data_IF_815053734296
#
_entry.id   IF_815053734296
#
_cell.length_a   1.000
_cell.length_b   1.000
_cell.length_c   1.000
_cell.angle_alpha   90.00
_cell.angle_beta   90.00
_cell.angle_gamma   90.00
#
_symmetry.space_group_name_H-M   'P 1'
#
loop_
_entity.id
_entity.type
_entity.pdbx_description
1 polymer ?
#
# COMPACT_ATOMS: atom_id res chain seq x y z
N UNK A 1 -27.44 8.82 14.09
CA UNK A 1 -27.36 8.26 13.79
C UNK A 1 -26.74 8.42 13.54
N UNK A 2 -26.56 8.22 13.44
CA UNK A 2 -26.21 7.62 13.06
C UNK A 2 -25.78 7.65 12.87
N UNK A 3 -25.77 7.61 12.32
CA UNK A 3 -24.79 7.08 12.03
C UNK A 3 -24.16 7.43 12.19
N UNK A 4 -24.13 7.67 12.06
CA UNK A 4 -23.25 7.25 12.52
C UNK A 4 -22.27 6.07 12.81
N UNK A 5 -22.81 5.58 12.57
CA UNK A 5 -22.42 4.41 12.75
C UNK A 5 -21.97 4.15 11.26
N UNK A 6 -21.89 4.55 10.56
CA UNK A 6 -21.91 4.18 9.88
C UNK A 6 -19.81 4.95 9.63
N UNK A 7 -19.47 3.68 10.01
CA UNK A 7 -17.69 4.10 10.06
C UNK A 7 -17.41 4.10 8.94
N UNK A 8 -16.81 5.08 8.53
CA UNK A 8 -16.17 5.17 6.66
C UNK A 8 -14.68 4.94 6.99
N UNK A 9 -14.26 3.65 6.22
CA UNK A 9 -13.21 2.85 6.20
C UNK A 9 -12.35 3.86 5.16
N UNK A 10 -11.52 3.76 5.57
CA UNK A 10 -10.08 4.58 4.73
C UNK A 10 -9.89 3.62 3.27
N UNK A 11 -10.23 3.90 2.15
CA UNK A 11 -9.25 2.85 1.65
C UNK A 11 -8.46 3.14 0.21
N UNK A 12 -7.23 2.59 -0.21
CA UNK A 12 -6.21 3.00 -0.88
C UNK A 12 -6.54 2.17 -2.30
N UNK A 13 -6.93 1.50 -1.96
CA UNK A 13 -7.08 0.66 -3.58
C UNK A 13 -5.83 -0.12 -3.46
N UNK A 14 -5.34 -1.01 -2.90
CA UNK A 14 -3.94 -1.81 -3.10
C UNK A 14 -4.39 -3.79 -2.72
N UNK A 15 -3.33 -4.62 -3.36
CA UNK A 15 -3.04 -5.98 -2.22
C UNK A 15 -1.66 -5.52 -2.44
N UNK A 16 -1.74 -5.98 -1.25
CA UNK A 16 -0.59 -6.30 -0.64
C UNK A 16 -0.10 -7.98 -0.01
N UNK A 17 0.96 -8.68 -0.13
CA UNK A 17 1.41 -9.50 0.21
C UNK A 17 3.26 -9.21 1.13
N UNK A 18 3.32 -10.28 1.97
CA UNK A 18 4.63 -10.18 2.99
C UNK A 18 5.32 -10.81 1.96
N UNK A 19 6.43 -9.99 1.80
CA UNK A 19 7.78 -10.42 1.12
C UNK A 19 8.26 -10.67 1.67
N UNK A 20 9.23 -11.92 1.23
CA UNK A 20 9.99 -13.10 2.40
C UNK A 20 11.69 -13.01 1.09
N UNK A 21 12.62 -13.25 1.95
CA UNK A 21 13.70 -13.23 0.75
C UNK A 21 13.38 -14.27 -0.61
N UNK A 22 12.25 -15.31 0.36
CA UNK A 22 12.08 -16.29 -1.00
C UNK A 22 12.01 -15.92 -2.14
N UNK A 23 10.68 -14.86 -1.83
CA UNK A 23 9.28 -14.47 -2.65
C UNK A 23 9.93 -13.48 -3.43
N UNK A 24 11.08 -12.77 -2.98
CA UNK A 24 11.53 -11.79 -4.04
C UNK A 24 12.60 -12.28 -4.88
N UNK A 25 13.04 -13.34 -4.55
CA UNK A 25 14.15 -14.07 -5.41
C UNK A 25 12.93 -14.91 -6.73
N UNK A 26 11.83 -14.98 -5.95
CA UNK A 26 10.95 -15.67 -7.37
C UNK A 26 10.12 -15.12 -8.15
N UNK A 27 9.90 -13.58 -7.45
CA UNK A 27 9.27 -12.57 -8.33
C UNK A 27 10.50 -11.89 -9.52
N UNK A 28 11.55 -11.80 -9.22
CA UNK A 28 12.67 -11.02 -9.65
C UNK A 28 12.86 -11.88 -11.19
N UNK A 29 12.72 -13.21 -10.56
CA UNK A 29 13.04 -14.63 -11.79
C UNK A 29 12.39 -14.35 -12.66
N UNK A 30 11.00 -13.89 -12.07
CA UNK A 30 10.14 -14.03 -13.17
C UNK A 30 8.90 -12.88 -14.03
N UNK A 31 9.81 -11.63 -13.42
CA UNK A 31 9.19 -10.36 -14.15
C UNK A 31 10.22 -9.66 -13.60
N UNK A 32 11.07 -9.17 -14.73
CA UNK A 32 12.37 -8.34 -15.12
C UNK A 32 12.04 -7.10 -14.27
N UNK A 33 10.54 -6.66 -14.50
CA UNK A 33 10.58 -5.17 -14.25
C UNK A 33 10.52 -5.04 -12.61
N UNK A 34 10.36 -5.96 -12.03
CA UNK A 34 10.13 -6.00 -10.08
C UNK A 34 11.55 -6.12 -10.16
N UNK A 35 12.37 -5.59 -9.08
CA UNK A 35 13.47 -5.61 -8.41
C UNK A 35 13.14 -5.21 -7.18
N UNK A 36 12.87 -6.45 -6.22
CA UNK A 36 12.61 -6.22 -4.73
C UNK A 36 14.07 -7.15 -4.04
N UNK A 37 14.34 -6.56 -2.58
CA UNK A 37 15.38 -6.75 -1.90
C UNK A 37 15.27 -7.96 -1.66
N UNK A 38 15.58 -9.18 -1.61
CA UNK A 38 15.46 -9.92 -0.19
C UNK A 38 15.70 -10.09 0.70
N UNK A 39 14.44 -9.54 1.66
CA UNK A 39 14.33 -9.35 2.92
C UNK A 39 12.82 -9.16 3.55
N UNK A 40 12.29 -9.10 4.60
CA UNK A 40 10.55 -9.16 4.77
C UNK A 40 10.68 -7.64 4.39
N UNK A 41 9.25 -7.96 4.15
CA UNK A 41 8.49 -6.90 4.12
C UNK A 41 7.06 -6.61 3.47
N UNK A 42 6.47 -5.43 2.88
CA UNK A 42 5.26 -5.61 2.04
C UNK A 42 5.54 -4.87 0.89
N UNK A 43 5.25 -5.85 -0.26
CA UNK A 43 5.37 -5.77 -1.64
C UNK A 43 3.65 -5.31 -1.86
N UNK A 44 3.62 -4.44 -2.89
CA UNK A 44 2.50 -4.09 -3.86
C UNK A 44 2.25 -5.25 -4.59
N UNK A 45 0.83 -6.19 -4.66
CA UNK A 45 0.77 -6.96 -5.88
C UNK A 45 0.24 -6.25 -6.83
N UNK A 46 -0.91 -5.97 -6.35
CA UNK A 46 -2.11 -5.08 -7.25
C UNK A 46 -2.25 -3.89 -7.15
N UNK A 47 -2.63 -2.98 -8.39
CA UNK A 47 -2.95 -1.59 -7.35
C UNK A 47 -4.84 -1.35 -8.51
N UNK A 48 -5.42 -1.10 -7.71
CA UNK A 48 -7.01 -1.15 -8.64
C UNK A 48 -6.99 0.39 -9.59
N UNK A 49 -7.36 -0.13 -10.78
CA UNK A 49 -7.76 1.28 -11.71
C UNK A 49 -8.56 2.62 -10.84
N UNK A 50 -8.02 3.20 -10.81
CA UNK A 50 -8.67 4.89 -10.58
C UNK A 50 -8.62 4.85 -8.97
N UNK A 51 -8.33 4.12 -8.08
CA UNK A 51 -8.01 4.09 -6.52
C UNK A 51 -7.03 5.43 -6.41
N UNK A 52 -7.17 5.78 -5.12
CA UNK A 52 -6.27 6.31 -4.62
C UNK A 52 -4.61 6.33 -4.60
N UNK A 53 -4.49 4.63 -4.36
CA UNK A 53 -3.16 4.41 -4.70
C UNK A 53 -2.55 4.62 -6.49
N UNK A 54 -3.58 4.37 -6.85
CA UNK A 54 -3.55 4.33 -8.41
C UNK A 54 -3.14 5.66 -8.98
N UNK A 55 -3.71 6.92 -8.30
CA UNK A 55 -3.91 8.44 -8.53
C UNK A 55 -2.28 8.52 -8.17
N UNK A 56 -2.02 8.20 -6.80
CA UNK A 56 -0.58 8.40 -6.22
C UNK A 56 0.87 8.54 -6.59
N UNK A 57 0.09 7.32 -7.84
CA UNK A 57 1.71 6.90 -8.79
C UNK A 57 1.85 5.56 -7.97
N UNK A 58 1.66 4.90 -7.16
CA UNK A 58 1.77 3.63 -6.41
C UNK A 58 1.76 2.29 -7.93
N UNK A 59 2.58 1.86 -8.02
CA UNK A 59 2.59 0.53 -8.49
C UNK A 59 3.08 -1.08 -8.16
N UNK A 60 2.71 -1.99 -8.86
CA UNK A 60 3.06 -3.03 -8.38
C UNK A 60 4.54 -3.20 -8.62
N UNK A 61 5.00 -4.50 -7.75
CA UNK A 61 5.98 -4.51 -7.14
C UNK A 61 6.77 -3.32 -6.50
N UNK A 62 6.01 -2.19 -5.75
CA UNK A 62 6.44 -1.18 -4.93
C UNK A 62 6.87 -1.97 -3.51
N UNK A 63 7.69 -1.76 -2.37
CA UNK A 63 7.78 -2.31 -1.35
C UNK A 63 7.86 -1.02 -0.21
N UNK A 64 6.67 -1.31 0.38
CA UNK A 64 6.29 -0.07 1.35
C UNK A 64 6.61 -0.20 2.57
N UNK A 65 7.77 0.66 2.92
CA UNK A 65 8.10 0.69 3.86
C UNK A 65 7.61 1.42 5.15
N UNK A 66 7.17 2.57 5.04
CA UNK A 66 6.17 2.82 5.54
C UNK A 66 4.85 3.81 5.49
N UNK A 67 4.16 3.99 6.30
CA UNK A 67 2.58 5.04 6.10
C UNK A 67 2.55 5.92 6.94
N UNK A 68 2.87 7.10 6.80
CA UNK A 68 2.60 8.21 7.71
C UNK A 68 4.07 8.21 8.86
N UNK A 69 3.85 8.00 9.42
CA UNK A 69 4.84 7.63 10.71
C UNK A 69 5.36 6.43 11.12
N UNK A 70 4.85 5.44 10.59
CA UNK A 70 4.49 4.16 10.96
C UNK A 70 5.60 3.47 10.04
N UNK A 71 6.32 2.63 10.70
CA UNK A 71 7.22 1.97 9.59
C UNK A 71 6.36 0.06 9.61
N UNK A 72 6.33 -0.26 8.32
CA UNK A 72 5.76 -1.73 8.59
C UNK A 72 6.35 -2.13 7.70
N UNK A 73 5.87 -3.83 8.20
CA UNK A 73 6.52 -4.79 8.19
C UNK A 73 5.74 -6.05 7.58
N UNK A 74 4.49 -6.06 8.11
CA UNK A 74 3.26 -6.82 6.79
C UNK A 74 2.12 -6.18 6.48
N UNK A 75 1.33 -6.85 6.05
CA UNK A 75 0.04 -5.80 5.07
C UNK A 75 -0.83 -5.65 5.93
N UNK A 76 -1.22 -6.54 7.34
CA UNK A 76 -1.93 -6.29 8.37
C UNK A 76 -1.06 -4.52 9.31
N UNK A 77 -0.24 -4.68 9.57
CA UNK A 77 0.68 -3.23 10.03
C UNK A 77 0.09 -1.90 8.96
N UNK A 78 -0.25 -2.50 7.78
CA UNK A 78 -0.02 -1.24 6.55
C UNK A 78 -1.68 -1.17 7.13
N UNK A 79 -2.79 -2.05 6.91
CA UNK A 79 -3.87 -1.60 6.89
C UNK A 79 -4.07 -1.05 8.42
N UNK A 80 -3.79 -1.28 9.17
CA UNK A 80 -4.13 -0.77 10.73
C UNK A 80 -3.94 1.25 10.61
N UNK A 81 -2.39 1.08 9.51
CA UNK A 81 -1.76 2.28 10.07
C UNK A 81 -3.14 3.34 8.76
N UNK A 82 -3.22 2.82 7.46
CA UNK A 82 -4.50 3.31 6.61
C UNK A 82 -5.80 3.57 7.63
N UNK A 83 -5.94 2.61 8.68
CA UNK A 83 -7.58 2.98 9.08
C UNK A 83 -7.23 3.78 10.16
N UNK A 84 -6.04 4.56 11.09
CA UNK A 84 -5.51 5.24 11.37
C UNK A 84 -5.69 6.94 10.86
N UNK A 85 -5.60 6.91 9.32
CA UNK A 85 -5.58 8.07 8.83
C UNK A 85 -6.99 8.49 9.00
N UNK A 86 -7.50 9.83 7.99
CA UNK A 86 -8.86 10.02 7.32
C UNK A 86 -9.10 9.88 6.17
N UNK A 87 -10.45 9.44 5.95
CA UNK A 87 -10.42 9.66 4.31
C UNK A 87 -10.41 11.14 3.95
N UNK A 88 -9.80 11.38 2.70
CA UNK A 88 -9.71 12.80 2.24
C UNK A 88 -8.08 13.81 2.64
N UNK A 89 -7.66 13.04 3.83
CA UNK A 89 -6.51 13.51 3.90
C UNK A 89 -5.20 13.06 3.90
N UNK A 90 -4.42 13.51 3.01
CA UNK A 90 -3.19 13.09 2.53
C UNK A 90 -2.08 12.15 3.47
N UNK A 91 -1.69 10.83 3.13
CA UNK A 91 -1.46 9.89 3.82
C UNK A 91 -0.11 9.72 2.97
N UNK A 92 1.52 9.84 3.64
CA UNK A 92 2.01 9.77 2.72
C UNK A 92 3.03 8.01 2.77
N UNK A 93 3.12 7.55 1.64
CA UNK A 93 3.77 5.94 1.94
C UNK A 93 5.51 6.50 1.03
N UNK A 94 6.12 5.86 1.98
CA UNK A 94 7.50 5.76 1.98
C UNK A 94 7.74 4.17 1.20
N UNK A 95 7.94 4.56 -0.22
CA UNK A 95 8.19 2.83 -0.90
C UNK A 95 9.28 3.17 -1.73
N UNK A 96 9.79 1.59 -1.77
CA UNK A 96 11.06 1.39 -2.69
C UNK A 96 10.60 0.79 -3.94
N UNK A 97 10.92 1.31 -4.82
CA UNK A 97 11.00 1.03 -6.15
C UNK A 97 12.11 0.51 -6.86
N UNK A 98 12.84 -0.19 -6.98
CA UNK A 98 14.35 -0.67 -7.74
C UNK A 98 14.78 -0.01 -6.62
N UNK A 99 15.72 0.91 -7.30
CA UNK A 99 17.15 1.30 -6.06
C UNK A 99 16.40 3.01 -5.86
N UNK A 100 14.99 3.32 -6.38
CA UNK A 100 14.69 4.54 -5.65
C UNK A 100 14.32 4.28 -4.73
N UNK A 101 13.88 5.51 -3.70
CA UNK A 101 13.06 5.79 -2.39
C UNK A 101 12.29 6.81 -2.77
N UNK A 102 11.12 6.27 -2.84
CA UNK A 102 10.21 7.38 -3.59
C UNK A 102 9.07 7.61 -1.98
N UNK A 103 8.30 8.89 -1.50
CA UNK A 103 7.77 9.67 -1.38
C UNK A 103 6.50 9.48 -1.71
N UNK A 104 5.08 8.60 -1.15
CA UNK A 104 3.95 8.91 -2.26
C UNK A 104 3.14 9.37 -1.35
N UNK A 105 2.63 10.13 -2.00
CA UNK A 105 0.85 10.62 -1.00
C UNK A 105 -0.27 10.40 -1.60
N UNK A 106 -1.06 9.60 -0.89
CA UNK A 106 -2.46 9.36 -1.13
C UNK A 106 -3.13 9.54 -0.18
N UNK A 107 -4.49 9.98 -0.88
CA UNK A 107 -5.76 10.63 -0.37
C UNK A 107 -6.47 9.54 -0.06
N UNK A 108 -6.46 8.68 0.98
CA UNK A 108 -7.78 7.25 1.35
C UNK A 108 -9.39 7.97 0.71
N UNK A 109 -10.02 7.46 0.17
CA UNK A 109 -10.84 7.72 0.05
C UNK A 109 -12.23 6.82 1.12
N UNK A 110 -13.30 6.90 0.82
CA UNK A 110 -14.20 5.99 1.22
C UNK A 110 -14.54 4.65 0.99
N UNK A 111 -14.55 3.60 1.39
CA UNK A 111 -14.26 2.22 0.83
C UNK A 111 -16.09 2.30 0.32
N UNK A 112 -16.09 1.86 -1.07
CA UNK A 112 -17.13 1.56 -2.07
C UNK A 112 -18.67 0.88 -1.14
N UNK A 113 -19.52 0.82 -1.30
CA UNK A 113 -20.48 0.23 -0.92
C UNK A 113 -21.26 -0.60 -1.74
N UNK A 114 -21.17 -1.74 -1.05
CA UNK A 114 -21.56 -2.46 -2.03
C UNK A 114 -23.27 -2.65 -1.49
N UNK A 115 -24.18 -2.82 -2.88
CA UNK A 115 -25.76 -3.14 -2.39
C UNK A 115 -25.77 -4.43 -2.72
#
# INVERSE_FOLDING_TARGET
ILESGRASHPYIGVRLQSLTPQLAREVNATNAECRLPETNGVVVVEVMPGSPAARSGLRSCDLIERVGNTEVDNPSEVQVAVDQGRVGDPLTLQVQRGDQQLNLQVRPAELPRQN
#
